data_IF_068342781351
#
_entry.id   IF_068342781351
#
_cell.length_a   1.000
_cell.length_b   1.000
_cell.length_c   1.000
_cell.angle_alpha   90.00
_cell.angle_beta   90.00
_cell.angle_gamma   90.00
#
_symmetry.space_group_name_H-M   'P 1'
#
loop_
_entity.id
_entity.type
_entity.pdbx_description
1 polymer ?
#
# COMPACT_ATOMS: atom_id res chain seq x y z
N UNK A 1 -40.89 -40.76 -45.56
CA UNK A 1 -41.05 -39.58 -46.65
C UNK A 1 -40.17 -38.54 -46.02
N UNK A 2 -39.26 -38.35 -46.75
CA UNK A 2 -38.47 -36.84 -46.61
C UNK A 2 -37.91 -36.18 -45.23
N UNK A 3 -36.71 -36.07 -45.16
CA UNK A 3 -35.87 -35.20 -45.34
C UNK A 3 -35.37 -34.32 -44.13
N UNK A 4 -34.90 -34.73 -43.37
CA UNK A 4 -33.28 -34.19 -43.10
C UNK A 4 -33.39 -32.28 -43.36
N UNK A 5 -33.34 -31.63 -42.48
CA UNK A 5 -32.67 -30.63 -42.36
C UNK A 5 -32.28 -30.74 -40.37
N UNK A 6 -31.22 -29.99 -40.65
CA UNK A 6 -30.36 -29.21 -38.98
C UNK A 6 -30.55 -30.56 -38.28
N UNK A 7 -29.36 -31.30 -38.27
CA UNK A 7 -28.25 -31.81 -37.70
C UNK A 7 -27.22 -29.81 -37.61
N UNK A 8 -26.56 -30.26 -36.66
CA UNK A 8 -25.60 -29.03 -36.31
C UNK A 8 -26.72 -27.66 -35.55
N UNK A 9 -25.75 -27.24 -34.60
CA UNK A 9 -24.51 -27.33 -33.63
C UNK A 9 -24.82 -27.50 -32.21
N UNK A 10 -23.79 -28.29 -31.48
CA UNK A 10 -23.38 -28.07 -30.31
C UNK A 10 -23.73 -27.48 -29.18
N UNK A 11 -24.25 -28.17 -28.44
CA UNK A 11 -24.63 -27.16 -26.80
C UNK A 11 -23.07 -26.95 -26.08
N UNK A 12 -23.17 -26.62 -24.61
CA UNK A 12 -23.34 -25.58 -24.16
C UNK A 12 -21.72 -25.12 -23.49
N UNK A 13 -20.85 -23.72 -23.69
CA UNK A 13 -20.09 -23.44 -22.58
C UNK A 13 -19.46 -21.74 -23.01
N UNK A 14 -19.30 -21.08 -22.34
CA UNK A 14 -19.03 -19.90 -22.07
C UNK A 14 -19.15 -19.04 -23.28
N UNK A 15 -19.36 -17.71 -22.47
CA UNK A 15 -18.67 -16.63 -22.20
C UNK A 15 -19.82 -15.15 -22.47
N UNK A 16 -19.86 -14.37 -21.43
CA UNK A 16 -19.19 -13.09 -21.40
C UNK A 16 -19.68 -12.47 -19.82
N UNK A 17 -18.66 -12.74 -19.27
CA UNK A 17 -17.98 -11.66 -18.25
C UNK A 17 -17.80 -10.37 -18.77
N UNK A 18 -19.03 -9.41 -18.80
CA UNK A 18 -18.80 -8.03 -18.91
C UNK A 18 -18.11 -7.47 -18.11
N UNK A 19 -16.64 -7.67 -18.14
CA UNK A 19 -15.81 -6.63 -17.06
C UNK A 19 -15.71 -5.02 -18.08
N UNK A 20 -16.89 -4.21 -17.36
CA UNK A 20 -16.62 -3.16 -17.43
C UNK A 20 -15.50 -2.11 -17.03
N UNK A 21 -14.40 -1.78 -17.46
CA UNK A 21 -13.37 -0.69 -17.70
C UNK A 21 -12.98 -0.95 -15.98
N UNK A 22 -11.93 -1.74 -15.63
CA UNK A 22 -10.88 -0.93 -14.87
C UNK A 22 -10.22 -0.01 -15.48
N UNK A 23 -9.81 1.27 -15.07
CA UNK A 23 -9.18 1.79 -15.50
C UNK A 23 -7.74 1.74 -15.29
N UNK A 24 -7.04 1.13 -15.63
CA UNK A 24 -5.16 1.06 -15.11
C UNK A 24 -5.09 2.14 -14.15
N UNK A 25 -5.05 2.05 -13.00
CA UNK A 25 -4.01 2.64 -12.13
C UNK A 25 -2.51 3.16 -12.67
N UNK A 26 -2.30 4.20 -12.67
CA UNK A 26 -1.32 4.29 -12.82
C UNK A 26 -1.00 3.91 -11.22
N UNK A 27 -0.02 2.43 -11.24
CA UNK A 27 0.91 2.03 -10.63
C UNK A 27 2.13 2.96 -10.62
N UNK A 28 2.27 4.10 -9.46
CA UNK A 28 3.30 4.72 -9.55
C UNK A 28 5.08 3.89 -10.41
N UNK A 29 5.78 3.72 -11.24
CA UNK A 29 6.45 3.04 -11.31
C UNK A 29 7.84 2.41 -10.13
N UNK A 30 7.83 3.74 -9.19
CA UNK A 30 8.44 3.23 -8.31
C UNK A 30 8.31 2.52 -7.09
N UNK A 31 6.64 1.93 -7.39
CA UNK A 31 5.78 0.94 -6.51
C UNK A 31 6.44 -0.48 -6.89
N UNK A 32 6.47 -0.54 -8.37
CA UNK A 32 7.60 -1.67 -8.75
C UNK A 32 8.90 -1.96 -8.35
N UNK A 33 9.83 -1.60 -7.89
CA UNK A 33 11.44 -1.25 -7.33
C UNK A 33 11.09 -1.50 -5.60
N UNK A 34 9.55 -1.57 -4.84
CA UNK A 34 9.92 -2.22 -3.94
C UNK A 34 9.71 -4.13 -3.57
N UNK A 35 9.71 -4.36 -4.82
CA UNK A 35 9.91 -5.87 -4.42
C UNK A 35 9.77 -6.62 -6.00
N UNK A 36 11.28 -7.12 -6.58
CA UNK A 36 11.43 -7.54 -7.74
C UNK A 36 12.89 -8.24 -7.37
N UNK A 37 13.54 -8.47 -6.13
CA UNK A 37 15.01 -9.63 -6.30
C UNK A 37 14.94 -9.85 -5.18
N UNK A 38 14.69 -11.10 -5.65
CA UNK A 38 14.61 -12.72 -4.42
C UNK A 38 13.76 -13.67 -4.19
N UNK A 39 13.17 -14.44 -5.39
CA UNK A 39 12.22 -15.45 -5.40
C UNK A 39 12.30 -16.42 -3.48
N UNK A 40 11.46 -16.33 -3.09
CA UNK A 40 10.81 -17.12 -1.50
C UNK A 40 11.40 -16.49 -0.39
N UNK A 41 11.60 -15.09 -0.22
CA UNK A 41 12.49 -14.33 1.10
C UNK A 41 11.19 -14.36 1.90
N UNK A 42 10.88 -14.75 2.88
CA UNK A 42 9.67 -14.11 3.61
C UNK A 42 9.96 -12.40 3.81
N UNK A 43 8.97 -11.77 3.84
CA UNK A 43 8.59 -10.19 4.44
C UNK A 43 9.45 -10.51 5.89
N UNK A 44 10.40 -9.86 6.11
CA UNK A 44 10.19 -9.52 7.86
C UNK A 44 9.20 -8.58 8.43
N UNK A 45 9.08 -9.08 9.62
CA UNK A 45 7.91 -7.45 10.12
C UNK A 45 8.32 -6.22 10.34
N UNK A 46 9.74 -6.19 9.94
CA UNK A 46 10.39 -4.68 9.71
C UNK A 46 10.19 -4.30 8.44
N UNK A 47 10.55 -5.10 7.44
CA UNK A 47 10.14 -4.77 6.02
C UNK A 47 8.83 -4.25 6.03
N UNK A 48 8.06 -5.07 6.57
CA UNK A 48 6.85 -4.64 6.52
C UNK A 48 6.06 -3.41 7.40
N UNK A 49 6.35 -2.93 8.44
CA UNK A 49 6.74 -2.09 9.15
C UNK A 49 6.84 -1.13 8.11
N UNK A 50 8.39 -1.04 7.57
CA UNK A 50 8.87 0.28 6.95
C UNK A 50 8.22 0.21 6.00
N UNK A 51 7.71 -0.90 5.02
CA UNK A 51 7.06 -0.72 3.62
C UNK A 51 5.61 0.30 3.76
N UNK A 52 4.96 0.02 4.70
CA UNK A 52 3.77 1.15 5.28
C UNK A 52 4.30 2.43 5.63
N UNK A 53 4.97 2.37 6.06
CA UNK A 53 5.40 3.77 6.57
C UNK A 53 6.12 4.86 5.42
N UNK A 54 6.29 3.77 3.92
CA UNK A 54 6.67 4.55 3.18
C UNK A 54 5.42 5.00 2.26
N UNK A 55 4.47 3.87 2.33
CA UNK A 55 3.63 4.14 1.85
C UNK A 55 2.74 5.38 2.25
N UNK A 56 2.55 5.50 3.61
CA UNK A 56 1.94 6.68 3.94
C UNK A 56 2.49 8.18 3.96
N UNK A 57 3.93 7.80 3.56
CA UNK A 57 5.02 9.47 3.55
C UNK A 57 4.30 9.93 2.47
N UNK A 58 4.37 9.23 1.34
CA UNK A 58 3.94 9.78 -0.28
C UNK A 58 2.93 9.55 -0.16
N UNK A 59 1.61 9.26 0.10
CA UNK A 59 0.41 9.90 0.26
C UNK A 59 -0.97 9.34 1.17
N UNK A 60 -1.56 9.70 1.54
CA UNK A 60 -2.81 9.45 2.55
C UNK A 60 -3.05 7.86 1.78
N UNK A 61 -3.39 7.15 3.14
CA UNK A 61 -3.22 5.59 2.79
C UNK A 61 -4.90 5.26 3.34
N UNK A 62 -5.82 4.14 2.98
CA UNK A 62 -6.51 4.06 3.54
C UNK A 62 -6.35 2.49 4.11
N UNK A 63 -7.13 1.91 4.96
CA UNK A 63 -6.75 0.60 5.50
C UNK A 63 -6.83 -0.43 3.87
N UNK A 64 -7.95 -0.45 3.13
CA UNK A 64 -8.29 -0.88 2.50
C UNK A 64 -6.94 -0.92 0.91
N UNK A 65 -6.27 0.26 0.73
CA UNK A 65 -5.35 0.64 0.02
C UNK A 65 -3.92 0.06 0.13
N UNK A 66 -3.98 -0.19 2.00
CA UNK A 66 -2.70 -0.34 2.51
C UNK A 66 -3.00 -2.40 2.22
N UNK A 67 -4.11 -2.73 2.53
CA UNK A 67 -4.44 -4.32 2.12
C UNK A 67 -3.25 -4.49 0.72
N UNK A 68 -4.36 -3.77 -0.18
CA UNK A 68 -3.93 -3.95 -1.88
C UNK A 68 -2.33 -3.89 -2.44
N UNK A 69 -2.19 -2.72 -1.91
CA UNK A 69 -0.23 -2.23 -2.01
C UNK A 69 0.83 -3.18 -1.32
N UNK A 70 0.53 -4.02 0.02
CA UNK A 70 1.16 -5.03 0.41
C UNK A 70 1.28 -6.31 0.78
N UNK A 71 -0.21 -6.64 -0.37
CA UNK A 71 -0.53 -7.91 -0.52
C UNK A 71 -0.67 -8.62 1.03
N UNK A 72 -1.32 -7.85 2.20
CA UNK A 72 -1.22 -7.97 3.95
C UNK A 72 -2.82 -8.62 3.64
N UNK A 73 -3.62 -9.30 4.53
CA UNK A 73 -4.54 -9.31 4.98
C UNK A 73 -5.02 -8.56 6.17
N UNK A 74 -6.01 -7.42 6.58
CA UNK A 74 -6.86 -6.94 7.61
C UNK A 74 -6.26 -7.90 9.12
N UNK A 75 -6.12 -9.37 9.25
CA UNK A 75 -5.72 -9.66 10.40
C UNK A 75 -4.61 -9.18 10.99
N UNK A 76 -3.39 -9.25 9.76
CA UNK A 76 -2.11 -9.14 10.07
C UNK A 76 -1.72 -7.50 10.07
N UNK A 77 -2.17 -6.89 8.88
CA UNK A 77 -1.96 -5.62 9.03
C UNK A 77 -2.56 -4.38 10.11
N UNK A 78 -3.95 -4.80 10.77
CA UNK A 78 -4.53 -4.29 11.98
C UNK A 78 -3.52 -4.17 13.33
N UNK A 79 -2.85 -4.94 13.65
CA UNK A 79 -2.13 -5.21 14.87
C UNK A 79 -0.60 -4.25 14.48
N UNK A 80 -0.36 -4.03 13.26
CA UNK A 80 0.61 -3.48 12.68
C UNK A 80 0.67 -1.72 12.91
N UNK A 81 -0.34 -1.82 12.21
CA UNK A 81 -1.46 -0.30 12.50
C UNK A 81 -1.15 -0.10 13.80
N UNK A 82 -2.21 -0.58 14.46
CA UNK A 82 -2.40 -0.51 16.28
C UNK A 82 -1.17 0.35 16.43
N UNK A 83 -0.06 -0.82 16.45
CA UNK A 83 1.46 -0.31 17.10
C UNK A 83 2.11 0.86 16.18
N UNK A 84 2.01 0.85 15.05
CA UNK A 84 2.61 2.34 14.34
C UNK A 84 1.53 3.45 15.07
N UNK A 85 0.46 3.93 15.21
CA UNK A 85 0.12 4.77 15.77
C UNK A 85 0.39 4.90 17.24
N UNK A 86 -0.13 3.66 17.99
CA UNK A 86 0.46 3.80 19.32
C UNK A 86 1.87 4.55 19.86
N UNK A 87 3.38 4.49 18.85
CA UNK A 87 4.21 4.36 18.56
C UNK A 87 4.45 6.00 18.10
N UNK A 88 3.46 6.65 17.76
CA UNK A 88 3.61 8.09 17.12
C UNK A 88 4.73 8.10 15.81
N UNK A 89 4.41 7.20 14.95
CA UNK A 89 4.93 7.03 13.84
C UNK A 89 3.88 7.20 12.81
N UNK A 90 2.56 6.94 12.89
CA UNK A 90 1.97 7.35 11.88
C UNK A 90 0.26 8.32 12.59
N UNK A 91 -0.04 8.82 12.20
CA UNK A 91 -1.48 9.68 12.09
C UNK A 91 -2.25 9.06 11.73
N UNK A 92 -3.76 8.64 12.64
CA UNK A 92 -4.57 8.13 12.21
C UNK A 92 -6.00 9.44 11.72
N UNK A 93 -6.03 9.97 10.55
CA UNK A 93 -6.98 11.11 9.86
C UNK A 93 -8.52 10.68 9.76
N UNK A 94 -9.28 11.10 10.79
CA UNK A 94 -10.90 11.17 10.32
C UNK A 94 -11.54 11.59 9.37
N UNK A 95 -11.54 11.65 7.91
CA UNK A 95 -11.95 12.34 7.13
C UNK A 95 -13.14 11.62 6.41
N UNK A 96 -14.58 12.75 6.28
CA UNK A 96 -15.81 11.98 5.52
C UNK A 96 -16.21 10.96 5.52
N UNK A 97 -16.31 10.26 7.10
CA UNK A 97 -16.40 8.67 7.32
C UNK A 97 -14.93 7.72 6.58
N UNK A 98 -14.20 7.94 6.30
CA UNK A 98 -13.40 7.25 5.86
C UNK A 98 -11.71 8.08 7.22
N UNK A 99 -11.52 6.49 6.89
CA UNK A 99 -9.97 6.09 8.36
C UNK A 99 -8.35 6.22 7.03
N UNK A 100 -7.76 7.78 7.67
CA UNK A 100 -6.80 7.51 6.77
C UNK A 100 -5.80 7.64 7.49
N UNK A 101 -4.51 7.45 6.84
CA UNK A 101 -3.00 7.17 7.67
C UNK A 101 -2.03 7.76 6.93
N UNK A 102 -0.79 8.43 7.58
CA UNK A 102 -0.05 9.59 7.44
C UNK A 102 0.74 9.59 8.27
N UNK A 103 2.70 9.87 7.99
CA UNK A 103 3.22 9.03 8.58
C UNK A 103 3.41 10.34 8.78
N UNK A 104 4.30 10.61 10.41
CA UNK A 104 4.27 11.88 11.24
C UNK A 104 5.77 11.93 10.80
N UNK A 105 6.12 13.35 11.28
CA UNK A 105 7.71 13.48 11.70
C UNK A 105 8.47 12.39 11.73
N UNK A 106 8.09 12.30 13.34
CA UNK A 106 9.08 10.72 13.88
C UNK A 106 8.80 9.48 13.24
N UNK A 107 7.60 9.02 12.51
CA UNK A 107 7.93 7.73 11.43
C UNK A 107 8.75 8.11 10.29
N UNK A 108 8.77 9.59 9.69
CA UNK A 108 10.00 9.77 9.05
C UNK A 108 11.33 9.87 9.09
N UNK A 109 11.68 9.97 10.52
CA UNK A 109 12.85 9.90 10.89
C UNK A 109 12.75 8.45 11.29
N UNK A 110 12.46 8.04 11.27
CA UNK A 110 12.47 6.42 12.27
C UNK A 110 12.77 5.83 10.67
N UNK A 111 12.05 5.92 9.62
CA UNK A 111 12.26 5.23 8.33
C UNK A 111 13.92 5.41 7.98
N UNK A 112 14.19 7.04 7.94
CA UNK A 112 15.34 7.41 7.43
C UNK A 112 16.74 6.57 8.43
N UNK A 113 16.22 6.39 9.60
CA UNK A 113 17.44 5.58 10.64
C UNK A 113 17.06 4.30 9.63
N UNK A 114 16.01 3.58 9.47
CA UNK A 114 16.17 2.45 8.93
C UNK A 114 16.70 1.56 7.57
N UNK A 115 16.24 2.87 6.98
CA UNK A 115 17.01 3.15 5.51
C UNK A 115 18.72 2.78 5.52
N UNK A 116 19.40 3.87 6.33
CA UNK A 116 20.50 4.11 6.50
C UNK A 116 20.91 2.83 6.93
N UNK A 117 20.66 2.03 7.83
CA UNK A 117 21.27 1.17 8.96
C UNK A 117 21.06 -0.19 7.67
N UNK A 118 19.97 0.03 6.60
CA UNK A 118 20.03 -1.14 5.63
C UNK A 118 21.22 -0.94 4.75
N UNK A 119 21.39 0.28 4.50
CA UNK A 119 22.36 0.69 3.46
C UNK A 119 24.00 0.00 3.95
N UNK A 120 23.79 0.23 5.48
CA UNK A 120 25.47 0.12 6.25
C UNK A 120 25.64 -1.18 6.09
N UNK A 121 24.44 -2.00 6.61
CA UNK A 121 24.41 -3.17 6.53
C UNK A 121 24.72 -3.86 5.10
N UNK A 122 24.44 -3.25 4.30
CA UNK A 122 24.69 -3.92 2.82
C UNK A 122 25.98 -2.91 2.07
N UNK A 123 27.02 -2.47 2.58
CA UNK A 123 28.14 -2.00 2.61
C UNK A 123 27.94 -0.56 1.25
N UNK A 124 27.12 -0.12 1.73
CA UNK A 124 26.59 1.29 0.85
C UNK A 124 26.69 2.26 1.58
N UNK A 125 27.18 3.42 0.97
CA UNK A 125 26.86 4.49 1.55
C UNK A 125 25.73 5.31 1.79
N UNK A 126 25.96 5.75 2.92
CA UNK A 126 24.49 6.57 3.38
C UNK A 126 24.70 7.86 3.25
N UNK A 127 23.81 7.85 1.95
CA UNK A 127 23.18 9.36 1.19
C UNK A 127 22.07 9.72 2.56
N UNK A 128 21.99 10.85 2.35
CA UNK A 128 20.99 11.62 3.13
C UNK A 128 19.52 11.51 2.89
N UNK A 129 18.49 10.53 2.93
CA UNK A 129 17.63 10.41 2.04
C UNK A 129 16.40 11.96 2.75
N UNK A 130 16.82 12.50 3.30
CA UNK A 130 15.88 13.82 4.31
C UNK A 130 15.10 14.50 2.53
N UNK A 131 15.52 14.45 1.68
CA UNK A 131 14.74 14.98 0.41
C UNK A 131 13.91 14.11 -0.38
N UNK A 132 13.97 13.12 -0.40
CA UNK A 132 13.02 12.33 -0.96
C UNK A 132 11.54 11.86 -0.30
N UNK A 133 11.11 12.06 0.86
CA UNK A 133 10.15 12.03 1.89
C UNK A 133 9.66 13.47 2.04
N UNK A 134 10.35 14.50 1.21
CA UNK A 134 9.94 16.19 1.87
C UNK A 134 8.31 16.09 1.37
N UNK A 135 7.42 16.35 2.28
CA UNK A 135 5.72 16.52 2.33
C UNK A 135 5.36 17.23 1.23
N UNK A 136 4.66 16.77 0.53
CA UNK A 136 3.82 17.79 -0.73
C UNK A 136 2.95 17.84 1.03
N UNK A 137 3.46 18.81 1.30
CA UNK A 137 2.27 19.80 2.41
C UNK A 137 0.94 19.60 1.32
N UNK A 138 0.25 18.54 2.02
CA UNK A 138 -1.28 18.78 1.90
C UNK A 138 -2.12 19.32 2.46
N UNK A 139 -2.36 20.55 2.36
CA UNK A 139 -3.19 21.60 3.53
C UNK A 139 -4.68 20.82 3.63
N UNK A 140 -4.70 19.78 4.65
CA UNK A 140 -6.03 19.56 5.15
C UNK A 140 -6.95 20.63 5.49
N UNK A 141 -7.77 21.47 4.09
CA UNK A 141 -8.83 21.83 4.49
C UNK A 141 -9.76 21.35 5.84
N UNK A 142 -9.83 21.56 6.78
CA UNK A 142 -10.35 20.61 7.99
C UNK A 142 -9.78 20.79 9.19
N UNK A 143 -10.78 20.98 9.93
CA UNK A 143 -10.61 21.02 11.91
C UNK A 143 -9.88 19.67 11.97
N UNK A 144 -8.32 19.77 12.12
CA UNK A 144 -7.90 18.80 13.20
C UNK A 144 -9.05 18.14 14.43
N UNK A 145 -9.47 17.51 14.50
CA UNK A 145 -10.40 16.79 15.50
C UNK A 145 -9.24 15.30 16.06
N UNK A 146 -8.88 16.08 16.99
CA UNK A 146 -7.96 14.64 18.01
C UNK A 146 -8.97 14.34 18.98
N UNK A 147 -9.08 13.00 18.17
CA UNK A 147 -9.77 11.99 19.67
C UNK A 147 -8.94 11.88 20.55
N UNK A 148 -8.69 12.75 21.65
CA UNK A 148 -8.33 12.21 22.71
C UNK A 148 -9.24 10.66 23.04
N UNK A 149 -8.38 10.11 23.88
CA UNK A 149 -9.37 8.85 24.54
C UNK A 149 -9.30 9.09 25.85
#
# INVERSE_FOLDING_TARGET
>A
MFLADLLYFLGPILTQFSRKSRRPLKVNRWISSIQLRESSVRRSRWDIMAGILRSCAVEQMTTNRLIRVHNLSYKVLRPILESLVSHGLIDCVNENSYRYFVTTERGLTALSVFDSALALLNGEQVQRLSSRYRRKTFQAKGPFVRISQ
#
